data_IF_409672057908
#
_entry.id   IF_409672057908
#
_cell.length_a   1.000
_cell.length_b   1.000
_cell.length_c   1.000
_cell.angle_alpha   90.00
_cell.angle_beta   90.00
_cell.angle_gamma   90.00
#
_symmetry.space_group_name_H-M   'P 1'
#
loop_
_entity.id
_entity.type
_entity.pdbx_description
1 polymer ?
#
# COMPACT_ATOMS: atom_id res chain seq x y z
N UNK A 1 -33.32 9.60 -13.01
CA UNK A 1 -32.10 8.24 -12.75
C UNK A 1 -31.63 8.51 -11.20
N UNK A 2 -32.16 7.06 -11.00
CA UNK A 2 -31.69 7.17 -9.42
C UNK A 2 -30.24 6.94 -9.42
N UNK A 3 -29.73 7.98 -8.63
CA UNK A 3 -28.04 8.03 -8.49
C UNK A 3 -27.24 7.33 -7.65
N UNK A 4 -26.86 5.89 -8.54
CA UNK A 4 -26.33 5.10 -7.57
C UNK A 4 -24.98 4.93 -7.16
N UNK A 5 -23.79 6.53 -7.55
CA UNK A 5 -22.76 6.24 -7.17
C UNK A 5 -23.15 6.60 -5.47
N UNK A 6 -24.23 7.12 -4.60
CA UNK A 6 -24.25 7.71 -3.88
C UNK A 6 -25.04 6.74 -2.87
N UNK A 7 -25.40 5.53 -3.38
CA UNK A 7 -25.86 4.60 -2.45
C UNK A 7 -25.21 3.87 -1.60
N UNK A 8 -25.03 3.31 -0.72
CA UNK A 8 -24.11 2.39 0.13
C UNK A 8 -23.65 1.09 -0.82
N UNK A 9 -22.44 0.53 -0.35
CA UNK A 9 -21.86 -0.80 -0.81
C UNK A 9 -21.73 -1.85 0.19
N UNK A 10 -22.65 -2.49 0.55
CA UNK A 10 -21.79 -3.72 1.41
C UNK A 10 -21.51 -5.02 0.63
N UNK A 11 -19.69 -5.24 0.97
CA UNK A 11 -19.41 -6.64 0.79
C UNK A 11 -19.79 -7.64 1.83
N UNK A 12 -18.87 -8.67 0.83
CA UNK A 12 -19.67 -10.34 1.40
C UNK A 12 -19.13 -10.42 3.40
N UNK A 13 -17.73 -9.56 3.46
CA UNK A 13 -17.31 -9.30 4.57
C UNK A 13 -17.82 -8.74 5.48
N UNK A 14 -18.89 -7.95 5.19
CA UNK A 14 -19.40 -7.04 6.36
C UNK A 14 -19.33 -5.83 6.17
N UNK A 15 -17.80 -5.36 5.96
CA UNK A 15 -17.67 -3.83 5.89
C UNK A 15 -18.59 -3.29 4.66
N UNK A 16 -19.06 -2.08 5.11
CA UNK A 16 -19.87 -1.16 4.14
C UNK A 16 -19.14 0.03 3.69
N UNK A 17 -19.09 0.18 2.38
CA UNK A 17 -18.84 1.73 2.16
C UNK A 17 -20.23 2.91 1.95
N UNK A 18 -19.87 3.94 2.49
CA UNK A 18 -21.39 4.82 2.49
C UNK A 18 -21.83 5.51 1.05
N UNK A 19 -21.45 5.09 0.29
CA UNK A 19 -20.95 5.74 -1.09
C UNK A 19 -19.97 4.74 -2.15
N UNK A 20 -20.18 4.73 -3.40
CA UNK A 20 -19.53 4.17 -4.35
C UNK A 20 -18.37 5.09 -4.96
N UNK A 21 -17.75 5.81 -4.05
CA UNK A 21 -16.30 6.60 -4.54
C UNK A 21 -15.21 5.91 -4.06
N UNK A 22 -13.94 5.66 -4.50
CA UNK A 22 -12.76 5.03 -3.86
C UNK A 22 -12.08 6.17 -4.23
N UNK A 23 -11.09 6.59 -3.43
CA UNK A 23 -9.43 6.66 -3.33
C UNK A 23 -8.86 6.29 -3.83
N UNK A 24 -8.37 6.04 -5.07
CA UNK A 24 -7.46 5.08 -6.01
C UNK A 24 -6.02 5.29 -5.42
N UNK A 25 -5.50 4.48 -4.97
CA UNK A 25 -4.01 4.58 -4.60
C UNK A 25 -3.04 5.80 -5.63
N UNK A 26 -2.07 6.26 -4.93
CA UNK A 26 -1.82 7.54 -5.40
C UNK A 26 -0.28 7.46 -5.38
N UNK A 27 1.19 7.86 -5.54
CA UNK A 27 1.97 8.00 -5.42
C UNK A 27 1.95 9.68 -4.76
N UNK A 28 2.32 9.39 -3.47
CA UNK A 28 2.29 11.54 -2.90
C UNK A 28 4.02 11.62 -2.40
N UNK A 29 4.58 10.60 -2.29
CA UNK A 29 5.62 10.79 -1.61
C UNK A 29 6.50 11.82 -0.43
N UNK A 30 5.41 11.45 0.28
CA UNK A 30 5.40 12.34 1.51
C UNK A 30 5.55 11.73 3.15
N UNK A 31 5.64 10.38 2.69
CA UNK A 31 6.46 9.37 4.19
C UNK A 31 7.74 9.69 4.21
N UNK A 32 8.49 9.52 5.49
CA UNK A 32 9.62 9.53 5.48
C UNK A 32 10.74 8.28 5.10
N UNK A 33 12.05 8.90 4.96
CA UNK A 33 12.99 7.81 4.11
C UNK A 33 12.93 6.26 4.55
N UNK A 34 12.52 6.28 5.52
CA UNK A 34 12.57 4.59 6.60
C UNK A 34 10.74 4.10 6.45
N UNK A 35 10.15 4.75 5.63
CA UNK A 35 8.83 4.23 5.10
C UNK A 35 7.99 4.63 6.15
N UNK A 36 8.26 5.43 7.40
CA UNK A 36 7.41 5.43 8.82
C UNK A 36 6.00 6.39 7.77
N UNK A 37 5.11 6.58 8.64
CA UNK A 37 4.36 8.29 8.24
C UNK A 37 4.66 9.16 9.05
N UNK A 38 4.28 10.25 7.66
CA UNK A 38 4.88 11.57 8.65
C UNK A 38 3.68 12.02 8.73
N UNK A 39 3.34 13.20 8.97
CA UNK A 39 2.12 14.27 9.43
C UNK A 39 1.34 14.37 7.93
N UNK A 40 2.19 15.11 6.83
CA UNK A 40 2.02 15.47 5.52
C UNK A 40 1.25 14.39 4.81
N UNK A 41 1.71 13.39 4.80
CA UNK A 41 0.91 11.65 4.39
C UNK A 41 -0.75 11.62 5.38
N UNK A 42 -0.46 11.20 6.61
CA UNK A 42 -2.11 11.53 7.15
C UNK A 42 -2.37 12.67 6.75
N UNK A 43 -2.59 13.97 6.86
CA UNK A 43 -3.13 14.81 6.75
C UNK A 43 -4.05 14.86 5.17
N UNK A 44 -2.68 14.27 4.19
CA UNK A 44 -3.55 14.03 2.77
C UNK A 44 -4.58 13.43 3.11
N UNK A 45 -4.49 12.05 3.30
CA UNK A 45 -5.04 10.87 3.55
C UNK A 45 -6.58 11.26 3.99
N UNK A 46 -6.38 11.54 5.43
CA UNK A 46 -7.47 11.99 6.32
C UNK A 46 -8.33 13.05 5.63
N UNK A 47 -8.11 13.90 5.18
CA UNK A 47 -8.63 14.93 4.23
C UNK A 47 -9.44 14.70 3.08
N UNK A 48 -9.04 13.62 2.64
CA UNK A 48 -10.02 12.59 1.42
C UNK A 48 -10.69 11.69 2.32
N UNK A 49 -10.74 11.35 3.46
CA UNK A 49 -12.06 10.75 4.08
C UNK A 49 -12.73 11.41 4.46
N UNK A 50 -12.01 12.66 4.83
CA UNK A 50 -13.10 14.06 5.43
C UNK A 50 -14.20 14.10 3.89
N UNK A 51 -13.36 14.94 2.79
CA UNK A 51 -13.76 15.13 1.42
C UNK A 51 -14.74 14.45 1.21
N UNK A 52 -15.63 12.70 1.88
CA UNK A 52 -16.67 12.05 1.40
C UNK A 52 -16.44 10.76 0.60
N UNK A 53 -15.37 10.89 0.73
CA UNK A 53 -14.56 9.22 -0.21
C UNK A 53 -15.34 7.93 0.89
N UNK A 54 -15.88 7.13 -0.05
CA UNK A 54 -16.45 6.05 0.80
C UNK A 54 -15.51 5.02 1.02
N UNK A 55 -14.09 5.30 0.77
CA UNK A 55 -13.01 4.20 0.74
C UNK A 55 -11.93 5.26 0.64
N UNK A 56 -10.94 5.16 1.52
CA UNK A 56 -9.63 5.34 1.24
C UNK A 56 -8.86 4.39 1.53
N UNK A 57 -7.69 4.64 0.06
CA UNK A 57 -6.74 3.84 -0.07
C UNK A 57 -5.27 4.40 0.02
N UNK A 58 -4.66 3.89 0.88
CA UNK A 58 -3.19 4.39 0.78
C UNK A 58 -2.60 4.70 -0.29
N UNK A 59 -1.54 5.08 -0.38
CA UNK A 59 -0.42 4.65 -1.92
C UNK A 59 0.38 3.65 -1.66
N UNK A 60 0.89 3.11 -2.22
CA UNK A 60 1.84 1.93 -2.31
C UNK A 60 2.79 1.85 -1.29
N UNK A 61 2.34 0.84 -0.22
CA UNK A 61 3.07 0.61 1.07
C UNK A 61 3.89 -0.58 0.47
N UNK A 62 5.34 -0.32 0.81
CA UNK A 62 6.34 -1.60 0.14
C UNK A 62 6.63 -2.58 1.11
N UNK A 63 6.64 -3.62 0.74
CA UNK A 63 6.34 -5.37 1.52
C UNK A 63 7.71 -5.65 2.04
N UNK A 64 8.36 -4.96 0.67
CA UNK A 64 10.14 -5.42 1.64
C UNK A 64 11.21 -4.01 1.55
N UNK A 65 12.18 -3.83 2.41
CA UNK A 65 13.03 -2.79 1.99
C UNK A 65 13.72 -2.57 0.63
N UNK A 66 14.04 -3.92 -0.08
CA UNK A 66 14.53 -3.86 -1.63
C UNK A 66 13.29 -3.20 -2.62
N UNK A 67 12.04 -3.45 -2.34
CA UNK A 67 10.69 -2.99 -2.92
C UNK A 67 10.29 -1.05 -2.88
N UNK A 68 11.43 -0.65 -2.29
CA UNK A 68 11.08 0.51 -2.51
C UNK A 68 10.89 0.94 -3.62
N UNK A 69 9.77 1.83 -4.38
CA UNK A 69 10.03 2.19 -5.73
C UNK A 69 9.86 4.05 -5.85
N UNK A 70 9.83 4.97 -4.51
CA UNK A 70 10.29 6.19 -4.90
C UNK A 70 10.69 6.78 -3.56
N UNK A 71 11.30 7.59 -3.42
CA UNK A 71 11.35 8.53 -2.22
C UNK A 71 10.08 9.31 -1.65
N UNK A 72 10.23 8.52 0.32
CA UNK A 72 9.27 9.07 0.79
C UNK A 72 8.02 8.23 0.76
N UNK A 73 8.15 6.05 0.04
CA UNK A 73 7.55 5.70 0.04
C UNK A 73 6.95 5.47 1.45
N UNK A 74 5.94 5.27 1.75
CA UNK A 74 5.04 4.41 3.22
C UNK A 74 5.43 3.26 2.95
N UNK A 75 6.10 2.30 3.77
CA UNK A 75 6.22 1.42 4.07
C UNK A 75 6.08 0.32 5.05
N UNK A 76 5.87 -1.01 5.00
CA UNK A 76 4.65 -1.68 6.01
C UNK A 76 5.51 -3.39 6.03
N UNK A 77 6.95 -3.31 5.71
CA UNK A 77 7.84 -4.27 5.41
C UNK A 77 8.29 -4.82 7.50
N UNK A 78 8.11 -3.49 7.96
CA UNK A 78 8.41 -3.95 9.55
C UNK A 78 7.72 -3.37 10.53
N UNK A 79 7.72 -4.40 12.03
CA UNK A 79 6.73 -3.61 12.67
C UNK A 79 6.90 -2.27 13.36
N UNK A 80 8.03 -1.43 12.67
CA UNK A 80 8.13 -0.36 12.83
C UNK A 80 7.50 1.07 12.62
N UNK A 81 6.30 0.08 11.66
CA UNK A 81 5.55 1.24 10.75
C UNK A 81 4.14 1.13 11.07
N UNK A 82 4.25 -0.16 12.03
CA UNK A 82 2.26 -0.60 12.76
C UNK A 82 1.78 0.40 13.20
N UNK A 83 2.60 1.25 13.90
CA UNK A 83 2.01 2.60 15.08
C UNK A 83 1.65 3.74 13.88
N UNK A 84 2.23 4.15 13.25
CA UNK A 84 1.48 4.91 11.67
C UNK A 84 0.29 4.24 11.27
N UNK A 85 0.86 3.19 10.71
CA UNK A 85 -0.27 2.45 10.21
C UNK A 85 -1.75 2.86 11.40
N UNK A 86 -1.41 2.34 12.65
CA UNK A 86 -3.16 2.38 13.40
C UNK A 86 -3.39 3.82 13.60
N UNK A 87 -2.45 4.47 13.39
CA UNK A 87 -2.74 5.93 13.26
C UNK A 87 -3.87 6.76 12.37
N UNK A 88 -2.90 5.88 10.99
CA UNK A 88 -3.78 6.63 9.67
C UNK A 88 -5.15 5.98 9.60
N UNK A 89 -4.95 4.42 9.77
CA UNK A 89 -6.14 3.81 9.75
C UNK A 89 -7.82 4.20 10.47
N UNK A 90 -7.37 4.33 11.83
CA UNK A 90 -8.30 5.71 12.59
C UNK A 90 -8.71 6.89 12.04
N UNK A 91 -8.20 7.23 11.76
CA UNK A 91 -7.67 9.05 11.24
C UNK A 91 -8.59 8.59 9.63
N UNK A 92 -8.84 7.95 9.00
CA UNK A 92 -9.58 7.56 7.68
C UNK A 92 -10.97 7.13 8.66
N UNK A 93 -10.72 5.77 9.51
CA UNK A 93 -12.18 5.24 9.63
C UNK A 93 -13.03 6.62 10.75
N UNK A 94 -12.53 7.52 11.28
CA UNK A 94 -12.96 8.69 12.26
C UNK A 94 -13.86 9.63 11.09
N UNK A 95 -13.69 9.48 9.68
CA UNK A 95 -14.60 9.88 8.56
C UNK A 95 -15.39 9.54 7.98
N UNK A 96 -15.93 8.37 8.49
CA UNK A 96 -16.80 7.19 8.16
C UNK A 96 -16.54 6.27 6.98
N UNK A 97 -15.09 6.45 6.19
CA UNK A 97 -14.37 5.54 5.20
C UNK A 97 -13.87 4.68 5.47
N UNK A 98 -13.93 3.73 4.70
CA UNK A 98 -13.14 2.43 4.69
C UNK A 98 -11.91 3.03 4.90
N UNK A 99 -10.95 1.93 5.14
CA UNK A 99 -9.30 2.14 5.58
C UNK A 99 -8.65 0.84 4.52
N UNK A 100 -8.08 1.32 3.73
CA UNK A 100 -7.59 0.09 2.70
C UNK A 100 -6.36 0.50 2.58
N UNK A 101 -5.34 -0.73 3.08
CA UNK A 101 -3.40 0.16 2.15
C UNK A 101 -3.40 -1.02 1.08
N UNK A 102 -3.13 -0.50 0.04
CA UNK A 102 -1.88 -1.22 -0.91
C UNK A 102 -0.91 -1.62 -0.96
N UNK A 103 -0.34 -3.05 -0.73
CA UNK A 103 0.76 -3.77 -0.89
C UNK A 103 1.62 -3.69 -2.10
N UNK A 104 2.88 -3.29 -1.84
CA UNK A 104 3.35 -2.82 -2.89
C UNK A 104 4.81 -3.86 -2.97
N UNK A 105 5.75 -3.97 -4.24
CA UNK A 105 6.96 -4.41 -4.69
C UNK A 105 7.78 -3.80 -5.63
N UNK A 106 8.02 -2.84 -5.83
CA UNK A 106 8.41 -2.06 -6.91
C UNK A 106 9.53 -3.11 -7.64
N UNK A 107 10.06 -4.04 -7.15
CA UNK A 107 10.76 -5.10 -8.79
C UNK A 107 11.81 -4.60 -9.04
N UNK A 108 11.70 -4.56 -10.57
CA UNK A 108 12.62 -4.47 -10.93
C UNK A 108 12.85 -2.89 -11.94
N UNK A 109 11.72 -2.03 -11.19
CA UNK A 109 11.89 -0.58 -11.21
C UNK A 109 11.92 0.11 -10.03
N UNK A 110 12.52 -0.47 -8.77
CA UNK A 110 13.10 -0.38 -7.47
C UNK A 110 14.64 0.49 -8.06
N UNK A 111 13.99 2.01 -8.12
CA UNK A 111 15.50 2.47 -7.81
C UNK A 111 17.12 2.21 -7.10
N UNK A 112 18.13 2.08 -7.76
CA UNK A 112 19.03 1.45 -7.20
C UNK A 112 19.76 2.59 -6.25
N UNK A 113 19.34 3.40 -5.94
CA UNK A 113 19.62 4.57 -4.95
C UNK A 113 19.15 4.72 -3.78
N UNK A 114 17.72 3.72 -3.62
CA UNK A 114 16.58 3.90 -2.91
C UNK A 114 16.86 2.54 -2.04
N UNK A 115 17.25 1.34 -2.46
CA UNK A 115 17.56 0.34 -1.69
C UNK A 115 18.98 -0.41 -2.02
N UNK A 116 18.94 -1.38 -1.07
CA UNK A 116 20.40 -2.14 -0.76
C UNK A 116 20.02 -3.06 -2.12
N UNK A 117 21.24 -3.22 -2.59
CA UNK A 117 21.64 -4.09 -3.53
C UNK A 117 20.87 -3.98 -4.69
N UNK A 118 20.58 -5.12 -6.02
CA UNK A 118 19.98 -5.12 -7.33
C UNK A 118 18.88 -5.19 -7.16
N UNK A 119 17.81 -4.15 -7.75
CA UNK A 119 16.69 -4.79 -8.31
C UNK A 119 16.26 -5.93 -8.34
N UNK A 120 15.24 -6.72 -7.97
CA UNK A 120 14.93 -8.11 -7.97
C UNK A 120 13.52 -8.10 -8.89
N UNK A 121 13.48 -9.47 -9.88
CA UNK A 121 12.28 -9.66 -11.18
C UNK A 121 11.87 -11.13 -10.85
N UNK A 122 10.98 -11.41 -11.40
CA UNK A 122 10.99 -12.80 -12.04
C UNK A 122 12.21 -13.47 -12.96
N UNK A 123 12.56 -12.79 -13.95
CA UNK A 123 13.30 -13.47 -14.25
C UNK A 123 14.84 -12.30 -14.38
N UNK A 124 16.08 -12.13 -14.95
CA UNK A 124 17.04 -11.63 -15.25
C UNK A 124 15.97 -10.64 -16.56
N UNK A 125 16.62 -9.20 -16.04
CA UNK A 125 16.15 -7.87 -16.95
C UNK A 125 17.09 -7.03 -16.98
N UNK A 126 18.41 -7.27 -18.22
CA UNK A 126 19.24 -6.18 -18.60
C UNK A 126 18.85 -5.24 -18.84
N UNK A 127 17.96 -4.60 -19.20
CA UNK A 127 17.60 -3.28 -19.47
C UNK A 127 17.19 -2.29 -17.99
N UNK A 128 16.80 -3.16 -16.76
CA UNK A 128 16.36 -2.60 -15.71
C UNK A 128 17.71 -3.09 -14.23
N UNK A 129 18.71 -3.65 -14.75
CA UNK A 129 19.88 -4.22 -14.06
C UNK A 129 19.20 -4.86 -12.80
N UNK A 130 18.26 -5.41 -13.31
CA UNK A 130 17.29 -6.45 -12.30
C UNK A 130 17.67 -8.17 -12.62
N UNK A 131 17.78 -8.72 -11.62
CA UNK A 131 18.14 -10.23 -11.27
C UNK A 131 17.05 -10.90 -10.87
N UNK A 132 16.78 -12.36 -11.46
CA UNK A 132 15.80 -13.28 -11.53
C UNK A 132 15.64 -13.46 -9.76
N UNK A 133 14.64 -13.43 -8.96
CA UNK A 133 14.48 -13.97 -8.00
C UNK A 133 14.77 -15.64 -7.84
N UNK A 134 15.73 -15.97 -6.71
CA UNK A 134 15.41 -17.41 -6.77
C UNK A 134 14.56 -18.32 -5.87
N UNK A 135 14.23 -19.35 -6.08
CA UNK A 135 12.92 -20.10 -5.49
C UNK A 135 12.41 -19.62 -4.07
N UNK A 136 13.88 -19.50 -3.38
CA UNK A 136 13.86 -19.41 -1.81
C UNK A 136 13.31 -17.94 -1.53
N UNK A 137 13.63 -17.21 -2.52
CA UNK A 137 13.24 -15.26 -2.04
C UNK A 137 11.98 -15.72 -2.88
N UNK A 138 11.72 -15.90 -4.05
CA UNK A 138 10.01 -15.72 -4.19
C UNK A 138 9.06 -16.57 -3.02
N UNK A 139 9.57 -17.91 -2.38
CA UNK A 139 8.90 -18.02 -1.33
C UNK A 139 8.71 -17.00 0.52
N UNK A 140 9.64 -15.96 0.32
CA UNK A 140 10.14 -15.25 1.41
C UNK A 140 9.33 -14.03 0.86
N UNK A 141 9.32 -13.50 -0.28
CA UNK A 141 8.49 -12.25 -1.10
C UNK A 141 6.87 -12.65 -0.77
N UNK A 142 6.42 -14.14 -0.96
CA UNK A 142 5.32 -14.67 -0.78
C UNK A 142 4.49 -14.20 0.76
N UNK A 143 5.98 -15.00 1.89
CA UNK A 143 5.46 -14.68 2.88
C UNK A 143 5.55 -12.96 3.48
N UNK A 144 6.21 -12.28 2.77
CA UNK A 144 6.59 -10.80 3.07
C UNK A 144 5.26 -10.61 2.89
N UNK A 145 4.37 -10.31 2.01
CA UNK A 145 3.67 -10.07 1.58
C UNK A 145 1.91 -10.42 2.75
N UNK A 146 2.38 -11.64 3.33
CA UNK A 146 1.45 -12.25 3.75
C UNK A 146 1.70 -11.40 5.12
N UNK A 147 2.48 -11.33 5.57
CA UNK A 147 2.82 -10.31 6.95
C UNK A 147 2.54 -9.00 7.18
N UNK A 148 2.89 -8.17 5.84
CA UNK A 148 2.22 -6.71 5.66
C UNK A 148 0.58 -7.01 5.52
N UNK A 149 -0.19 -8.03 4.74
CA UNK A 149 -1.27 -7.88 5.11
C UNK A 149 -2.02 -8.17 6.74
N UNK A 150 -0.80 -8.49 7.51
CA UNK A 150 -1.19 -8.90 9.25
C UNK A 150 -1.35 -7.94 10.01
N UNK A 151 -0.21 -7.28 9.67
CA UNK A 151 0.26 -5.66 9.68
C UNK A 151 -0.72 -4.64 9.53
N UNK A 152 -1.25 -4.88 8.42
CA UNK A 152 -2.45 -4.04 8.11
C UNK A 152 -3.45 -4.20 9.32
N UNK A 153 -3.79 -5.89 9.23
CA UNK A 153 -5.07 -5.81 10.01
C UNK A 153 -4.68 -5.98 11.35
N UNK A 154 -3.61 -5.59 12.12
CA UNK A 154 -2.96 -5.42 13.45
C UNK A 154 -3.15 -3.78 13.72
N UNK A 155 -3.36 -3.29 12.72
CA UNK A 155 -3.32 -1.47 12.64
C UNK A 155 -4.57 -1.16 12.21
N UNK A 156 -5.59 -2.02 11.94
CA UNK A 156 -7.01 -2.08 12.46
C UNK A 156 -7.66 -1.44 10.67
N UNK A 157 -6.75 -1.87 9.54
CA UNK A 157 -7.24 -1.63 8.42
C UNK A 157 -8.95 -2.47 7.90
N UNK A 158 -9.62 -2.01 7.26
CA UNK A 158 -10.75 -3.16 6.20
C UNK A 158 -10.07 -3.77 5.85
N UNK A 159 -9.07 -3.98 4.67
CA UNK A 159 -8.61 -4.49 4.32
C UNK A 159 -7.41 -4.22 3.38
N UNK A 160 -7.01 -5.23 2.50
CA UNK A 160 -6.09 -4.71 1.50
C UNK A 160 -5.88 -5.17 0.41
N UNK A 161 -5.45 -3.88 -0.49
CA UNK A 161 -4.88 -4.45 -2.27
C UNK A 161 -3.62 -4.78 -2.56
N UNK A 162 -3.17 -6.05 -3.20
CA UNK A 162 -2.33 -6.30 -3.75
C UNK A 162 -1.94 -6.02 -4.98
N UNK A 163 -0.60 -5.36 -5.14
CA UNK A 163 -0.39 -4.65 -6.16
C UNK A 163 0.07 -5.34 -7.27
N UNK A 164 -1.13 -5.96 -8.23
CA UNK A 164 -0.75 -7.20 -9.03
C UNK A 164 -0.57 -6.13 -10.71
N UNK A 165 0.08 -5.14 -11.17
CA UNK A 165 0.01 -4.15 -12.29
C UNK A 165 0.85 -3.17 -12.35
N UNK A 166 1.41 -2.64 -13.31
CA UNK A 166 2.27 -1.59 -13.89
C UNK A 166 3.09 -2.49 -14.36
N UNK A 167 4.16 -3.63 -14.22
CA UNK A 167 5.02 -4.36 -14.54
C UNK A 167 6.16 -3.99 -12.92
N UNK A 168 5.35 -4.11 -11.71
CA UNK A 168 6.14 -4.10 -10.88
C UNK A 168 6.31 -5.40 -10.42
N UNK A 169 6.50 -6.02 -9.66
CA UNK A 169 6.94 -7.68 -9.12
C UNK A 169 6.04 -9.12 -9.12
N UNK A 170 4.93 -8.39 -9.10
CA UNK A 170 4.24 -9.47 -9.26
C UNK A 170 3.34 -9.36 -11.01
N UNK A 171 3.37 -8.85 -12.16
CA UNK A 171 3.51 -8.81 -13.19
C UNK A 171 4.40 -9.00 -14.66
#
# INVERSE_FOLDING_TARGET
MSNTTKKPLSFSCGATMPNRFMLAPMTNTQSHEDGTLSNEEYNWLTMRAQGGFGLTMTCASHVQANGKGFPGQLGIFSDIHIEGHKRLAAGIKAHGSLAVVQLHHAGMRSPEDLIEGQPVSASDIKKHNARGLSLGEVQQLKTDFIDAAKRAQQSGYDGVEVHGAHGYILT
#
